data_IF_481084900561
#
_entry.id   IF_481084900561
#
_cell.length_a   1.000
_cell.length_b   1.000
_cell.length_c   1.000
_cell.angle_alpha   90.00
_cell.angle_beta   90.00
_cell.angle_gamma   90.00
#
_symmetry.space_group_name_H-M   'P 1'
#
loop_
_entity.id
_entity.type
_entity.pdbx_description
1 polymer ?
#
# COMPACT_ATOMS: atom_id res chain seq x y z
N UNK A 1 -6.15 5.54 -17.31
CA UNK A 1 -4.66 6.12 -17.37
C UNK A 1 -3.71 4.74 -17.87
N UNK A 2 -2.63 5.07 -17.59
CA UNK A 2 -1.39 3.91 -17.98
C UNK A 2 -1.20 3.38 -16.26
N UNK A 3 -1.07 2.56 -16.10
CA UNK A 3 -0.44 1.71 -14.43
C UNK A 3 1.00 2.65 -14.26
N UNK A 4 1.75 2.68 -15.50
CA UNK A 4 2.92 3.87 -14.83
C UNK A 4 2.77 5.27 -14.50
N UNK A 5 1.42 5.84 -14.93
CA UNK A 5 1.07 7.45 -14.63
C UNK A 5 0.18 7.13 -12.93
N UNK A 6 -0.48 5.71 -12.59
CA UNK A 6 -1.20 5.88 -11.53
C UNK A 6 -0.03 5.48 -10.85
N UNK A 7 1.01 4.77 -10.41
CA UNK A 7 2.12 4.59 -9.69
C UNK A 7 2.88 5.85 -9.76
N UNK A 8 3.29 6.41 -10.70
CA UNK A 8 3.85 7.67 -10.26
C UNK A 8 2.89 9.12 -9.44
N UNK A 9 1.83 9.09 -9.68
CA UNK A 9 0.94 9.43 -9.11
C UNK A 9 0.91 9.40 -7.59
N UNK A 10 0.50 8.08 -7.23
CA UNK A 10 0.41 7.45 -5.97
C UNK A 10 1.83 8.30 -4.95
N UNK A 11 2.96 7.56 -5.84
CA UNK A 11 4.16 8.15 -5.04
C UNK A 11 4.55 8.87 -4.99
N UNK A 12 4.28 9.82 -5.66
CA UNK A 12 4.51 11.79 -5.67
C UNK A 12 3.73 12.29 -4.95
N UNK A 13 2.31 12.20 -5.21
CA UNK A 13 1.22 13.22 -4.50
C UNK A 13 0.89 12.65 -3.42
N UNK A 14 0.45 11.06 -3.13
CA UNK A 14 -0.18 10.52 -1.74
C UNK A 14 0.83 10.76 -0.76
N UNK A 15 0.04 10.38 0.66
CA UNK A 15 0.75 10.72 1.98
C UNK A 15 0.43 9.17 2.91
N UNK A 16 -0.37 8.30 1.79
CA UNK A 16 -1.17 6.87 2.29
C UNK A 16 -1.37 6.14 1.04
N UNK A 17 -0.94 4.94 1.35
CA UNK A 17 -1.62 3.64 0.28
C UNK A 17 -2.37 2.34 1.29
N UNK A 18 -3.33 2.58 0.65
CA UNK A 18 -4.14 1.32 0.85
C UNK A 18 -4.22 0.30 -0.18
N UNK A 19 -3.61 -0.87 0.20
CA UNK A 19 -3.59 -2.31 -0.73
C UNK A 19 -4.58 -3.35 -0.18
N UNK A 20 -5.27 -2.95 -0.91
CA UNK A 20 -6.86 -3.94 -0.90
C UNK A 20 -6.59 -5.11 -1.55
N UNK A 21 -5.59 -5.18 -2.61
CA UNK A 21 -5.13 -7.05 -3.35
C UNK A 21 -3.59 -6.82 -2.49
N UNK A 22 -3.58 -7.63 -1.26
CA UNK A 22 -2.42 -7.95 -0.96
C UNK A 22 -1.58 -9.40 -1.69
N UNK A 23 -2.70 -9.59 -2.91
CA UNK A 23 -1.57 -10.32 -3.83
C UNK A 23 -0.97 -10.03 -4.77
N UNK A 24 -1.19 -8.51 -4.79
CA UNK A 24 -0.81 -7.27 -6.45
C UNK A 24 0.38 -7.10 -5.94
N UNK A 25 1.33 -7.56 -6.75
CA UNK A 25 2.52 -7.28 -7.34
C UNK A 25 2.98 -5.59 -7.45
N UNK A 26 2.09 -5.27 -8.18
CA UNK A 26 1.47 -4.00 -8.25
C UNK A 26 1.35 -2.52 -7.68
N UNK A 27 0.54 -3.14 -6.65
CA UNK A 27 0.59 -2.28 -5.10
C UNK A 27 1.51 -2.15 -3.97
N UNK A 28 2.41 -3.87 -4.00
CA UNK A 28 3.71 -3.41 -3.25
C UNK A 28 4.60 -2.56 -4.35
N UNK A 29 4.96 -2.50 -5.21
CA UNK A 29 6.16 -1.47 -5.59
C UNK A 29 5.23 0.19 -5.52
N UNK A 30 3.82 0.21 -5.49
CA UNK A 30 3.43 1.50 -4.82
C UNK A 30 4.34 1.78 -3.71
N UNK A 31 3.44 0.94 -2.79
CA UNK A 31 3.97 0.79 -1.37
C UNK A 31 5.64 0.97 -1.04
N UNK A 32 6.45 0.56 -1.55
CA UNK A 32 7.40 0.24 -1.28
C UNK A 32 8.14 1.72 -2.49
N UNK A 33 7.91 2.21 -3.34
CA UNK A 33 8.20 3.26 -3.70
C UNK A 33 7.54 4.65 -2.84
N UNK A 34 6.89 4.30 -2.26
CA UNK A 34 6.29 5.86 -1.54
C UNK A 34 7.33 6.25 -0.53
N UNK A 35 8.10 6.86 -0.91
CA UNK A 35 10.00 7.31 0.23
C UNK A 35 9.05 8.90 0.40
N UNK A 36 8.68 8.45 1.27
CA UNK A 36 7.85 10.03 2.17
C UNK A 36 8.24 10.22 3.93
N UNK A 37 8.49 11.00 4.45
CA UNK A 37 8.08 11.13 5.92
C UNK A 37 6.89 11.09 6.27
N UNK A 38 6.59 9.90 6.94
CA UNK A 38 5.51 8.90 7.55
C UNK A 38 4.63 8.77 6.46
N UNK A 39 4.91 8.15 5.41
CA UNK A 39 4.09 7.29 4.45
C UNK A 39 3.64 6.09 5.43
N UNK A 40 2.08 6.08 5.21
CA UNK A 40 1.72 4.57 5.61
C UNK A 40 0.98 3.65 4.47
N UNK A 41 1.74 3.11 4.63
CA UNK A 41 1.49 1.79 3.82
C UNK A 41 0.41 0.59 4.52
N UNK A 42 -0.75 0.66 3.92
CA UNK A 42 -1.35 -0.05 4.85
C UNK A 42 -2.22 -1.61 4.22
N UNK A 43 -2.05 -2.86 4.75
CA UNK A 43 -2.81 -4.21 3.90
C UNK A 43 -3.62 -4.74 4.94
N UNK A 44 -4.16 -5.51 4.20
CA UNK A 44 -4.46 -6.48 4.88
C UNK A 44 -3.72 -7.80 5.40
N UNK A 45 -3.63 -8.17 6.12
CA UNK A 45 -2.50 -9.16 7.14
C UNK A 45 -2.92 -10.51 6.94
N UNK A 46 -4.84 -10.85 6.96
CA UNK A 46 -5.17 -11.41 6.32
C UNK A 46 -5.37 -11.98 5.04
N UNK A 47 -4.66 -12.70 4.65
CA UNK A 47 -4.32 -13.46 2.79
C UNK A 47 -5.27 -14.72 2.46
N UNK A 48 -6.17 -14.81 3.36
CA UNK A 48 -7.34 -16.09 3.26
C UNK A 48 -8.58 -15.71 2.51
N UNK A 49 -8.37 -14.31 2.35
CA UNK A 49 -9.63 -13.86 1.70
C UNK A 49 -9.24 -13.46 -0.30
N UNK A 50 -9.95 -13.16 -0.73
CA UNK A 50 -9.73 -12.62 -2.19
C UNK A 50 -9.47 -11.40 -2.74
N UNK A 51 -10.66 -10.68 -1.74
CA UNK A 51 -11.21 -9.75 -1.88
C UNK A 51 -11.22 -8.73 -0.80
N UNK A 52 -11.24 -8.09 -0.25
CA UNK A 52 -11.41 -7.41 0.68
C UNK A 52 -12.65 -6.14 0.68
N UNK A 53 -13.91 -6.34 0.81
CA UNK A 53 -14.89 -5.65 1.41
C UNK A 53 -14.99 -4.20 1.84
N UNK A 54 -14.94 -3.24 1.45
CA UNK A 54 -15.31 -2.03 2.05
C UNK A 54 -15.33 -1.88 3.57
N UNK A 55 -17.10 -2.89 3.84
CA UNK A 55 -17.32 -3.05 4.97
C UNK A 55 -16.63 -3.83 6.06
N UNK A 56 -15.62 -3.95 5.70
CA UNK A 56 -14.04 -4.62 6.11
C UNK A 56 -13.20 -3.99 6.84
N UNK A 57 -13.18 -2.75 6.92
CA UNK A 57 -12.09 -1.84 6.86
C UNK A 57 -11.77 -2.53 8.29
N UNK A 58 -10.66 -3.31 8.82
CA UNK A 58 -10.79 -3.83 10.36
C UNK A 58 -9.98 -2.99 10.95
N UNK A 59 -10.15 -2.42 11.73
CA UNK A 59 -9.02 -1.65 12.77
C UNK A 59 -7.69 -2.33 13.04
N UNK A 60 -7.37 -3.47 12.49
CA UNK A 60 -6.35 -4.13 12.30
C UNK A 60 -5.16 -3.27 11.40
N UNK A 61 -5.91 -2.67 10.49
CA UNK A 61 -4.70 -2.09 9.67
C UNK A 61 -3.33 -1.81 9.55
N UNK A 62 -2.27 -2.88 9.79
CA UNK A 62 -0.77 -2.53 10.43
C UNK A 62 0.06 -1.67 9.20
N UNK A 63 0.52 -0.36 9.79
CA UNK A 63 1.06 0.35 8.94
C UNK A 63 2.93 0.03 8.84
N UNK A 64 2.58 -0.43 7.36
CA UNK A 64 4.67 -0.85 7.23
C UNK A 64 5.23 0.41 7.24
N UNK A 65 6.24 0.52 8.44
CA UNK A 65 7.39 1.38 8.66
C UNK A 65 8.20 0.31 7.75
N UNK A 66 8.77 0.86 6.40
CA UNK A 66 10.03 0.55 5.88
C UNK A 66 10.98 1.35 6.61
N UNK A 67 11.78 0.31 7.35
CA UNK A 67 13.72 1.23 7.28
C UNK A 67 14.04 1.67 6.34
N UNK A 68 14.24 2.75 6.74
CA UNK A 68 15.44 3.14 5.90
C UNK A 68 17.00 2.53 5.65
N UNK A 69 17.27 2.14 6.75
CA UNK A 69 18.37 1.57 7.22
C UNK A 69 18.55 0.02 6.25
N UNK A 70 18.06 -0.10 5.63
CA UNK A 70 17.49 -1.71 4.84
C UNK A 70 17.55 -1.24 3.20
N UNK A 71 17.84 -0.11 3.18
CA UNK A 71 17.94 0.19 1.40
C UNK A 71 19.60 0.99 1.19
#
# INVERSE_FOLDING_TARGET
MNRGHDMCFAITICNSFLLTASSSTYGWWIGYLLVKENAKVFFDADFSHSLVSIENFPYNWIPIIYDKNFR
#
